data_IF_372506779788
#
_entry.id   IF_372506779788
#
_cell.length_a   1.000
_cell.length_b   1.000
_cell.length_c   1.000
_cell.angle_alpha   90.00
_cell.angle_beta   90.00
_cell.angle_gamma   90.00
#
_symmetry.space_group_name_H-M   'P 1'
#
loop_
_entity.id
_entity.type
_entity.pdbx_description
1 polymer ?
#
# COMPACT_ATOMS: atom_id res chain seq x y z
N UNK A 1 14.85 29.98 1.66
CA UNK A 1 15.60 30.12 0.71
C UNK A 1 14.73 30.08 -0.55
N UNK A 2 15.32 30.23 -1.86
CA UNK A 2 14.62 29.96 -2.96
C UNK A 2 15.49 29.02 -3.33
N UNK A 3 15.20 28.05 -4.21
CA UNK A 3 15.64 27.20 -5.13
C UNK A 3 15.74 28.04 -6.58
N UNK A 4 17.14 28.08 -7.36
CA UNK A 4 17.06 28.34 -8.94
C UNK A 4 17.31 27.63 -9.89
N UNK A 5 16.88 27.04 -11.22
CA UNK A 5 17.91 26.87 -11.98
C UNK A 5 18.51 27.36 -13.21
N UNK A 6 19.85 27.59 -13.07
CA UNK A 6 20.74 28.55 -13.53
C UNK A 6 21.14 27.91 -15.18
N UNK A 7 20.62 28.68 -16.68
CA UNK A 7 21.48 27.67 -17.48
C UNK A 7 21.67 29.22 -18.17
N UNK A 8 23.01 28.76 -18.14
CA UNK A 8 24.12 30.19 -18.94
C UNK A 8 24.55 29.41 -20.09
N UNK A 9 25.03 30.04 -21.14
CA UNK A 9 25.40 29.78 -22.25
C UNK A 9 26.84 31.03 -22.73
N UNK A 10 28.07 30.40 -22.95
CA UNK A 10 29.10 31.38 -23.21
C UNK A 10 28.93 32.05 -24.23
N UNK A 11 28.80 32.64 -24.78
CA UNK A 11 29.01 33.66 -26.64
C UNK A 11 30.50 33.49 -26.82
N UNK A 12 31.35 33.19 -27.61
CA UNK A 12 33.05 33.03 -27.95
C UNK A 12 33.12 33.80 -29.30
N UNK A 13 34.01 34.60 -28.91
CA UNK A 13 34.39 35.26 -30.44
C UNK A 13 34.67 33.84 -31.43
N UNK A 14 35.30 34.61 -32.35
CA UNK A 14 35.95 33.53 -33.35
C UNK A 14 37.06 33.14 -32.86
N UNK A 15 38.31 33.88 -31.89
CA UNK A 15 39.57 33.21 -31.20
C UNK A 15 39.26 32.08 -29.98
N UNK A 16 38.12 32.24 -29.96
CA UNK A 16 37.59 30.84 -28.60
C UNK A 16 37.28 31.65 -27.38
N UNK A 17 37.94 33.31 -27.13
CA UNK A 17 37.58 33.99 -25.76
C UNK A 17 36.33 34.19 -25.69
N UNK A 18 35.43 34.00 -24.20
CA UNK A 18 34.18 34.79 -23.63
C UNK A 18 34.41 36.11 -24.42
N UNK A 19 32.83 36.53 -25.03
CA UNK A 19 32.36 37.70 -25.75
C UNK A 19 31.50 38.00 -24.67
N UNK A 20 30.70 37.33 -24.50
CA UNK A 20 29.32 37.82 -23.35
C UNK A 20 28.62 36.17 -23.34
N UNK A 21 28.54 36.52 -22.22
CA UNK A 21 27.46 35.15 -21.24
C UNK A 21 26.00 35.52 -21.16
N UNK A 22 24.89 34.75 -21.92
CA UNK A 22 23.62 34.87 -21.43
C UNK A 22 23.19 33.78 -20.86
N UNK A 23 22.45 33.94 -19.84
CA UNK A 23 21.73 33.06 -19.00
C UNK A 23 20.04 33.05 -18.63
N UNK A 24 19.36 31.62 -18.51
CA UNK A 24 18.27 32.27 -17.73
C UNK A 24 18.21 31.45 -16.36
N UNK A 25 17.24 32.18 -15.69
CA UNK A 25 17.40 31.95 -14.32
C UNK A 25 15.52 31.49 -13.99
N UNK A 26 15.29 30.04 -14.06
CA UNK A 26 14.04 29.29 -13.31
C UNK A 26 13.93 29.45 -12.06
N UNK A 27 12.85 29.72 -11.20
CA UNK A 27 12.43 29.57 -10.37
C UNK A 27 11.80 28.02 -10.24
N UNK A 28 12.22 26.96 -9.48
CA UNK A 28 11.94 25.83 -9.09
C UNK A 28 11.59 25.48 -7.78
N UNK A 29 11.00 26.46 -7.11
CA UNK A 29 10.57 25.95 -5.68
C UNK A 29 9.29 24.83 -5.48
N UNK A 30 8.24 25.52 -6.79
CA UNK A 30 7.42 23.90 -6.75
C UNK A 30 7.92 22.64 -6.85
N UNK A 31 8.71 22.92 -8.18
CA UNK A 31 9.46 21.64 -8.41
C UNK A 31 9.68 20.45 -7.40
N UNK A 32 10.87 21.46 -6.53
CA UNK A 32 11.56 20.83 -5.44
C UNK A 32 10.23 20.62 -4.45
N UNK A 33 9.53 21.24 -4.16
CA UNK A 33 8.48 21.14 -3.04
C UNK A 33 7.65 19.53 -3.58
N UNK A 34 7.20 19.49 -4.63
CA UNK A 34 6.87 18.23 -5.18
C UNK A 34 7.56 17.17 -5.45
N UNK A 35 8.45 17.47 -6.21
CA UNK A 35 9.85 15.99 -5.61
C UNK A 35 9.66 15.42 -4.04
N UNK A 36 9.51 16.91 -3.24
CA UNK A 36 10.21 16.20 -1.58
C UNK A 36 8.71 15.66 -1.27
N UNK A 37 7.66 16.33 -1.95
CA UNK A 37 6.54 15.70 -1.67
C UNK A 37 6.62 13.85 -1.40
N UNK A 38 6.94 13.98 -2.88
CA UNK A 38 6.86 12.26 -3.90
C UNK A 38 7.84 11.67 -2.88
N UNK A 39 8.92 12.55 -2.77
CA UNK A 39 10.06 11.28 -2.22
C UNK A 39 9.57 11.18 -0.41
N UNK A 40 8.98 11.67 0.22
CA UNK A 40 8.41 11.50 1.73
C UNK A 40 7.09 10.60 1.59
N UNK A 41 6.40 10.53 0.25
CA UNK A 41 5.19 9.82 0.15
C UNK A 41 5.72 8.02 -0.76
N UNK A 42 6.77 7.98 -1.18
CA UNK A 42 7.51 7.13 -2.07
C UNK A 42 8.16 6.45 -0.57
N UNK A 43 9.23 6.87 0.36
CA UNK A 43 9.89 6.67 2.06
C UNK A 43 8.71 6.10 3.06
N UNK A 44 6.99 6.74 2.77
CA UNK A 44 6.40 6.29 3.50
C UNK A 44 5.73 4.83 3.00
N UNK A 45 5.76 4.94 1.87
CA UNK A 45 5.17 3.32 1.19
C UNK A 45 5.94 2.55 1.31
N UNK A 46 7.41 2.62 1.01
CA UNK A 46 8.37 1.55 1.02
C UNK A 46 8.35 0.62 2.69
N UNK A 47 8.25 2.15 3.65
CA UNK A 47 8.50 1.64 5.06
C UNK A 47 7.23 0.71 5.27
N UNK A 48 5.79 1.10 4.69
CA UNK A 48 4.61 0.52 5.41
C UNK A 48 4.52 -0.95 4.73
N UNK A 49 4.70 -0.88 3.00
CA UNK A 49 5.10 -2.15 2.31
C UNK A 49 5.95 -3.13 3.04
N UNK A 50 6.98 -2.84 3.73
CA UNK A 50 8.07 -3.72 4.47
C UNK A 50 7.70 -4.85 5.29
N UNK A 51 6.66 -4.17 5.92
CA UNK A 51 5.35 -4.62 7.26
C UNK A 51 4.85 -5.71 6.40
N UNK A 52 4.37 -5.74 5.21
CA UNK A 52 3.16 -5.88 5.04
C UNK A 52 3.40 -7.24 4.34
N UNK A 53 3.11 -8.57 4.17
CA UNK A 53 3.00 -10.20 3.96
C UNK A 53 2.45 -9.83 2.49
N UNK A 54 1.51 -9.53 2.53
CA UNK A 54 0.53 -9.07 0.83
C UNK A 54 -0.15 -7.75 0.83
N UNK A 55 -0.10 -7.14 -0.27
CA UNK A 55 -0.62 -5.93 -0.88
C UNK A 55 -1.46 -6.30 -1.77
N UNK A 56 -2.83 -5.25 -1.96
CA UNK A 56 -3.50 -5.78 -2.94
C UNK A 56 -4.21 -4.48 -3.81
N UNK A 57 -4.30 -3.95 -4.51
CA UNK A 57 -5.61 -3.39 -5.13
C UNK A 57 -6.85 -3.98 -5.75
N UNK A 58 -7.84 -3.89 -5.24
CA UNK A 58 -8.71 -4.73 -5.71
C UNK A 58 -9.84 -3.52 -6.24
N UNK A 59 -10.74 -3.90 -7.75
CA UNK A 59 -11.46 -3.14 -8.69
C UNK A 59 -12.70 -4.03 -8.15
N UNK A 60 -13.31 -3.18 -7.62
CA UNK A 60 -14.75 -3.83 -7.15
C UNK A 60 -15.75 -4.04 -8.27
N UNK A 61 -15.96 -3.26 -9.36
CA UNK A 61 -16.85 -3.45 -10.50
C UNK A 61 -16.54 -4.60 -11.42
N UNK A 62 -15.53 -4.83 -11.58
CA UNK A 62 -14.80 -6.09 -12.35
C UNK A 62 -14.14 -6.94 -10.99
N UNK A 63 -14.42 -7.08 -10.22
CA UNK A 63 -13.95 -8.56 -8.93
C UNK A 63 -12.98 -8.70 -9.61
N UNK A 64 -11.78 -7.92 -10.09
CA UNK A 64 -10.08 -8.14 -10.30
C UNK A 64 -9.38 -8.08 -8.95
N UNK A 65 -8.14 -8.19 -9.51
CA UNK A 65 -7.38 -7.68 -8.29
C UNK A 65 -5.73 -7.15 -9.27
N UNK A 66 -4.88 -6.49 -8.61
CA UNK A 66 -3.57 -6.58 -8.99
C UNK A 66 -2.64 -6.39 -7.65
N UNK A 67 -1.92 -7.11 -7.58
CA UNK A 67 -0.38 -6.78 -6.40
C UNK A 67 0.15 -5.53 -6.49
N UNK A 68 0.51 -5.04 -5.44
CA UNK A 68 1.15 -3.97 -4.90
C UNK A 68 2.23 -3.79 -4.60
N UNK A 69 2.64 -5.43 -4.67
CA UNK A 69 3.90 -6.13 -3.93
C UNK A 69 4.85 -6.58 -4.46
N UNK A 70 6.06 -6.78 -4.83
CA UNK A 70 7.01 -7.45 -5.96
C UNK A 70 7.26 -8.88 -5.29
N UNK A 71 7.08 -9.09 -3.78
CA UNK A 71 7.52 -10.40 -3.24
C UNK A 71 6.02 -10.43 -2.12
N UNK A 72 5.03 -11.06 -2.52
CA UNK A 72 4.02 -11.77 -1.59
C UNK A 72 4.58 -12.83 -1.24
N UNK A 73 4.52 -13.09 0.22
CA UNK A 73 4.88 -14.11 0.50
C UNK A 73 3.62 -15.29 0.44
N UNK A 74 2.52 -14.85 0.76
CA UNK A 74 1.55 -15.63 0.79
C UNK A 74 0.80 -15.81 -0.68
N UNK A 75 1.03 -15.16 -1.71
CA UNK A 75 -0.22 -15.34 -3.05
C UNK A 75 1.31 -15.22 -3.78
N UNK A 76 2.22 -15.45 -3.98
CA UNK A 76 3.27 -14.93 -5.43
C UNK A 76 3.06 -15.67 -6.37
N UNK A 77 2.15 -17.06 -6.71
CA UNK A 77 1.51 -17.91 -7.76
C UNK A 77 0.29 -17.07 -8.05
N UNK A 78 -0.25 -16.15 -7.64
CA UNK A 78 -1.34 -15.52 -8.49
C UNK A 78 -1.35 -14.59 -9.42
N UNK A 79 -1.49 -14.33 -10.45
CA UNK A 79 -1.47 -13.48 -11.52
C UNK A 79 -2.74 -12.44 -11.57
N UNK A 80 -2.06 -11.27 -11.39
CA UNK A 80 -2.72 -9.98 -11.61
C UNK A 80 -3.96 -10.16 -12.84
N UNK A 81 -5.25 -8.99 -12.37
CA UNK A 81 -6.32 -9.41 -13.29
C UNK A 81 -7.24 -10.86 -12.79
N UNK A 82 -6.83 -11.85 -12.06
CA UNK A 82 -7.29 -12.85 -11.81
C UNK A 82 -8.59 -12.50 -10.51
N UNK A 83 -9.68 -13.87 -10.55
CA UNK A 83 -10.88 -13.24 -9.48
C UNK A 83 -10.42 -12.82 -8.53
N UNK A 84 -11.09 -11.90 -8.02
CA UNK A 84 -10.45 -11.36 -6.31
C UNK A 84 -11.62 -12.79 -5.39
N UNK A 85 -12.62 -13.07 -5.88
CA UNK A 85 -13.46 -13.87 -4.86
C UNK A 85 -12.98 -15.10 -5.14
N UNK A 86 -11.93 -15.63 -5.76
CA UNK A 86 -11.29 -17.08 -5.85
C UNK A 86 -10.09 -16.99 -4.74
N UNK A 87 -9.16 -16.01 -5.01
CA UNK A 87 -8.20 -15.68 -3.56
C UNK A 87 -8.25 -15.21 -1.87
N UNK A 88 -9.38 -14.76 -2.66
CA UNK A 88 -10.12 -14.67 -1.20
C UNK A 88 -10.46 -15.93 -0.41
N UNK A 89 -11.20 -16.73 -0.99
CA UNK A 89 -11.44 -18.05 -0.98
C UNK A 89 -10.32 -19.45 -0.53
N UNK A 90 -9.46 -19.03 -1.26
CA UNK A 90 -7.85 -20.05 -1.07
C UNK A 90 -7.08 -19.15 0.07
N UNK A 91 -7.48 -17.82 0.03
CA UNK A 91 -6.62 -17.27 1.73
C UNK A 91 -7.89 -17.46 2.98
N UNK A 92 -8.63 -17.97 2.63
CA UNK A 92 -9.65 -17.89 4.04
C UNK A 92 -9.18 -19.86 4.00
N UNK A 93 -9.38 -20.82 3.15
CA UNK A 93 -9.24 -22.06 2.94
C UNK A 93 -8.18 -22.69 3.34
N UNK A 94 -6.99 -22.35 3.04
CA UNK A 94 -5.41 -22.76 3.41
C UNK A 94 -5.02 -22.00 4.59
N UNK A 95 -5.32 -20.42 4.45
CA UNK A 95 -4.23 -19.80 5.19
C UNK A 95 -4.85 -19.84 7.30
N UNK A 96 -6.11 -19.11 6.69
CA UNK A 96 -6.66 -18.60 7.97
C UNK A 96 -7.18 -19.94 8.87
N UNK A 97 -6.67 -20.18 10.32
CA UNK A 97 -7.02 -20.80 11.18
C UNK A 97 -9.03 -21.18 10.87
N UNK A 98 -8.92 -22.36 11.80
CA UNK A 98 -10.67 -22.77 11.71
C UNK A 98 -11.48 -21.87 12.27
N UNK A 99 -10.97 -21.63 13.10
CA UNK A 99 -11.80 -20.86 14.62
C UNK A 99 -12.23 -18.98 13.50
N UNK A 100 -10.90 -18.68 13.09
CA UNK A 100 -10.99 -17.04 12.08
C UNK A 100 -11.85 -17.45 11.64
N UNK A 101 -12.29 -18.54 10.67
CA UNK A 101 -12.49 -18.18 8.85
C UNK A 101 -14.28 -17.62 9.19
N UNK A 102 -14.87 -17.92 10.00
CA UNK A 102 -16.23 -17.39 9.76
C UNK A 102 -16.52 -15.85 9.48
N UNK A 103 -15.14 -14.82 10.96
CA UNK A 103 -15.33 -13.57 10.87
C UNK A 103 -14.39 -13.32 9.57
N UNK A 104 -13.49 -13.64 9.11
CA UNK A 104 -13.15 -13.41 7.58
C UNK A 104 -13.51 -13.49 6.54
N UNK A 105 -14.65 -14.19 6.56
CA UNK A 105 -15.58 -14.40 5.45
C UNK A 105 -16.76 -13.40 5.31
N UNK A 106 -16.83 -13.37 6.67
CA UNK A 106 -17.71 -12.17 6.41
C UNK A 106 -17.19 -10.25 6.38
N UNK A 107 -15.88 -10.08 6.75
CA UNK A 107 -15.02 -9.34 5.90
C UNK A 107 -15.00 -8.97 5.19
N UNK A 108 -14.92 -10.15 4.07
CA UNK A 108 -14.60 -10.13 2.62
C UNK A 108 -15.95 -10.37 1.74
N UNK A 109 -16.77 -10.32 2.74
CA UNK A 109 -18.11 -10.84 1.70
C UNK A 109 -18.67 -8.98 1.08
N UNK A 110 -18.63 -9.39 -0.02
CA UNK A 110 -19.13 -8.10 -0.39
C UNK A 110 -20.27 -7.57 -0.35
N UNK A 111 -21.47 -7.98 0.21
CA UNK A 111 -22.20 -7.83 0.44
C UNK A 111 -22.27 -6.74 1.84
N UNK A 112 -21.77 -7.46 2.83
CA UNK A 112 -20.95 -6.83 3.91
C UNK A 112 -20.75 -5.39 3.71
N UNK A 113 -19.43 -5.32 3.14
CA UNK A 113 -18.65 -4.30 2.31
C UNK A 113 -19.33 -3.15 2.29
N UNK A 114 -20.19 -3.63 0.76
CA UNK A 114 -21.05 -2.37 0.34
C UNK A 114 -22.02 -2.13 1.64
N UNK A 115 -22.67 -2.88 2.05
CA UNK A 115 -23.42 -2.40 2.97
C UNK A 115 -22.72 -1.19 4.10
N UNK A 116 -21.56 -1.24 4.32
CA UNK A 116 -20.79 -0.65 5.60
C UNK A 116 -20.32 0.55 4.89
N UNK A 117 -20.06 0.53 3.21
CA UNK A 117 -19.32 2.01 2.53
C UNK A 117 -20.88 2.44 2.61
N UNK A 118 -21.77 2.19 2.01
CA UNK A 118 -23.05 3.11 2.29
C UNK A 118 -23.65 3.52 3.61
N UNK A 119 -22.80 3.10 4.79
CA UNK A 119 -23.16 3.58 5.77
C UNK A 119 -21.82 4.83 6.35
N UNK A 120 -20.94 4.65 5.27
CA UNK A 120 -19.55 5.99 5.35
C UNK A 120 -18.82 4.95 5.96
N UNK A 121 -18.27 4.52 6.11
CA UNK A 121 -17.34 3.49 6.97
C UNK A 121 -16.37 3.30 5.60
N UNK A 122 -15.04 3.51 5.65
CA UNK A 122 -14.09 3.94 4.75
C UNK A 122 -13.04 2.80 4.85
N UNK A 123 -12.71 1.70 6.11
CA UNK A 123 -11.92 1.39 6.38
C UNK A 123 -12.03 -0.02 7.15
N UNK A 124 -11.89 -1.11 6.78
CA UNK A 124 -12.20 -1.93 7.92
C UNK A 124 -10.84 -2.98 8.39
N UNK A 125 -10.82 -3.45 9.25
CA UNK A 125 -9.70 -4.09 10.36
C UNK A 125 -9.98 -5.36 11.00
N UNK A 126 -9.40 -6.70 10.52
CA UNK A 126 -9.53 -7.98 11.57
C UNK A 126 -8.26 -8.13 11.55
N UNK A 127 -7.74 -8.87 12.83
CA UNK A 127 -6.70 -9.60 13.53
C UNK A 127 -7.85 -11.16 13.55
N UNK A 128 -6.42 -12.13 12.82
CA UNK A 128 -6.59 -13.39 12.35
C UNK A 128 -5.18 -14.17 12.67
N UNK A 129 -5.41 -15.90 12.79
CA UNK A 129 -4.63 -16.18 13.12
C UNK A 129 -4.32 -17.13 11.49
N UNK A 130 -3.40 -16.97 11.31
CA UNK A 130 -3.18 -17.67 9.66
C UNK A 130 -1.74 -18.55 10.08
N UNK A 131 -1.66 -19.79 8.82
CA UNK A 131 -0.75 -21.01 8.87
C UNK A 131 -0.18 -20.84 8.06
N UNK A 132 1.15 -20.42 8.02
CA UNK A 132 2.35 -20.45 6.91
C UNK A 132 3.19 -21.51 7.41
N UNK A 133 3.30 -23.17 6.43
CA UNK A 133 3.77 -24.07 7.25
C UNK A 133 3.34 -24.82 8.38
N UNK A 134 4.25 -24.77 9.62
CA UNK A 134 3.97 -25.36 10.63
C UNK A 134 3.68 -24.43 11.24
N UNK A 135 4.00 -22.50 11.38
CA UNK A 135 3.87 -21.94 12.09
C UNK A 135 2.56 -20.86 12.15
N UNK A 136 2.38 -20.74 13.32
CA UNK A 136 0.93 -19.96 13.19
C UNK A 136 1.35 -18.13 13.32
N UNK A 137 0.81 -17.38 12.75
CA UNK A 137 1.14 -16.18 12.96
C UNK A 137 -0.50 -15.14 13.06
N UNK A 138 -0.37 -14.13 13.77
CA UNK A 138 -1.33 -12.95 13.77
C UNK A 138 -0.71 -11.99 12.99
N UNK A 139 -1.88 -11.68 11.95
CA UNK A 139 -2.08 -10.75 11.04
C UNK A 139 -3.34 -10.10 11.43
N UNK A 140 -3.05 -8.44 11.06
CA UNK A 140 -3.87 -7.77 10.40
C UNK A 140 -4.39 -7.46 9.32
N UNK A 141 -5.76 -7.78 9.02
CA UNK A 141 -5.98 -7.51 6.98
C UNK A 141 -6.52 -6.02 7.26
N UNK A 142 -6.25 -5.41 6.97
CA UNK A 142 -6.95 -4.21 6.42
C UNK A 142 -7.53 -3.83 5.42
N UNK A 143 -8.67 -3.29 5.65
CA UNK A 143 -9.25 -2.75 3.67
C UNK A 143 -9.39 -1.75 3.66
N UNK A 144 -9.39 -0.99 3.11
CA UNK A 144 -9.51 0.81 2.79
C UNK A 144 -9.86 0.66 1.26
N UNK A 145 -11.16 1.51 1.46
CA UNK A 145 -12.34 1.59 0.49
C UNK A 145 -11.71 2.89 -0.33
N UNK A 146 -11.52 3.08 -1.65
CA UNK A 146 -10.60 3.85 -2.47
C UNK A 146 -11.99 4.40 -3.47
N UNK A 147 -11.63 5.53 -3.74
CA UNK A 147 -13.17 6.13 -4.59
C UNK A 147 -12.22 6.77 -5.46
N UNK A 148 -11.94 6.39 -6.78
CA UNK A 148 -10.86 7.17 -7.50
C UNK A 148 -11.85 8.20 -8.24
N UNK A 149 -11.10 9.65 -8.51
CA UNK A 149 -11.98 11.08 -9.24
C UNK A 149 -12.36 10.57 -10.63
N UNK A 150 -12.34 9.53 -10.94
CA UNK A 150 -13.11 8.57 -12.28
C UNK A 150 -14.25 8.05 -12.27
N UNK A 151 -14.47 8.13 -11.07
CA UNK A 151 -15.59 7.19 -10.23
C UNK A 151 -15.49 5.76 -10.20
N UNK A 152 -14.25 4.92 -10.57
CA UNK A 152 -13.90 3.68 -10.50
C UNK A 152 -13.97 3.66 -8.69
N UNK A 153 -14.35 2.18 -8.27
CA UNK A 153 -14.62 2.06 -6.91
C UNK A 153 -13.11 0.77 -6.86
N UNK A 154 -12.68 1.12 -5.51
CA UNK A 154 -11.75 -0.18 -5.57
C UNK A 154 -11.53 -0.25 -3.61
N UNK A 155 -10.98 -1.15 -3.89
CA UNK A 155 -10.12 -1.58 -2.17
C UNK A 155 -8.91 -1.80 -2.42
N UNK A 156 -8.02 -0.88 -1.33
CA UNK A 156 -6.58 -1.21 -0.70
C UNK A 156 -6.71 -2.52 -0.13
N UNK A 157 -5.70 -3.36 -0.19
CA UNK A 157 -6.03 -4.58 0.99
C UNK A 157 -4.59 -4.92 1.44
N UNK A 158 -4.48 -4.67 2.29
CA UNK A 158 -3.07 -5.53 3.79
C UNK A 158 -2.93 -6.00 4.62
N UNK A 159 -2.00 -7.06 4.37
CA UNK A 159 -1.78 -8.14 5.29
C UNK A 159 -0.79 -8.42 5.88
N UNK A 160 -0.70 -7.69 7.77
CA UNK A 160 0.65 -7.28 8.08
C UNK A 160 0.71 -8.31 9.28
N UNK A 161 1.64 -8.43 9.61
CA UNK A 161 1.97 -9.85 10.49
C UNK A 161 2.35 -8.77 11.67
N UNK A 162 1.33 -9.28 12.38
CA UNK A 162 1.45 -8.19 13.92
C UNK A 162 1.88 -9.80 15.22
N UNK A 163 2.88 -10.68 14.93
CA UNK A 163 2.45 -11.50 15.80
C UNK A 163 3.57 -11.29 16.55
N UNK A 164 4.51 -10.63 16.70
CA UNK A 164 5.27 -9.87 17.67
C UNK A 164 4.66 -8.74 18.62
N UNK A 165 3.67 -8.04 17.92
CA UNK A 165 2.56 -7.22 18.82
C UNK A 165 2.08 -7.50 19.54
N UNK A 166 1.33 -8.96 19.18
CA UNK A 166 0.49 -9.73 20.28
C UNK A 166 1.24 -10.43 21.26
N UNK A 167 2.10 -10.48 20.86
CA UNK A 167 3.19 -11.44 21.77
C UNK A 167 3.37 -10.45 23.06
N UNK A 168 3.86 -9.16 22.57
CA UNK A 168 4.25 -8.21 23.65
C UNK A 168 3.09 -7.34 24.54
N UNK A 169 1.62 -7.53 23.31
CA UNK A 169 0.98 -7.25 24.30
C UNK A 169 0.67 -7.93 25.68
N UNK A 170 0.59 -9.69 25.02
CA UNK A 170 0.52 -10.95 26.19
C UNK A 170 1.31 -10.51 27.32
N UNK A 171 2.52 -9.93 26.78
CA UNK A 171 3.20 -10.01 28.07
C UNK A 171 3.19 -8.92 29.12
N UNK A 172 2.65 -7.98 28.61
CA UNK A 172 2.37 -6.97 29.16
C UNK A 172 1.04 -6.92 29.94
N UNK A 173 0.12 -7.78 29.81
CA UNK A 173 -1.15 -8.21 31.04
C UNK A 173 -0.71 -8.65 31.30
N UNK A 174 0.24 -9.55 31.43
CA UNK A 174 0.80 -10.95 32.52
C UNK A 174 1.52 -10.00 33.44
N UNK A 175 2.40 -9.40 32.85
CA UNK A 175 3.07 -8.77 34.04
C UNK A 175 2.19 -7.52 35.14
N UNK A 176 0.82 -7.29 34.75
CA UNK A 176 0.05 -6.42 35.27
C UNK A 176 -1.14 -7.17 36.04
N UNK A 177 -0.85 -8.76 36.23
CA UNK A 177 -2.00 -9.71 37.08
C UNK A 177 -0.77 -9.92 38.22
#
# INVERSE_FOLDING_TARGET
YHWFRDNAEAIRRQDGTPRRMAGVFFNIDEEKRLEQKQRRSDAFHRAFTTANLSEYYVDLNEGTFASLKEDDSLFAEWETGSSWKELVKIYIDRFVCEEDRTAMALLYSSEYLLRQIRLGNREFCLDCRIRIGEDIRWVRNTLIYDEGDDGSTGLLVFVRDITEVKKESERIEELMH
#
